data_IF_200860156577
#
_entry.id   IF_200860156577
#
_cell.length_a   1.000
_cell.length_b   1.000
_cell.length_c   1.000
_cell.angle_alpha   90.00
_cell.angle_beta   90.00
_cell.angle_gamma   90.00
#
_symmetry.space_group_name_H-M   'P 1'
#
loop_
_entity.id
_entity.type
_entity.pdbx_description
1 polymer ?
#
# COMPACT_ATOMS: atom_id res chain seq x y z
N UNK A 1 10.43 -27.88 -19.81
CA UNK A 1 10.97 -26.36 -19.48
C UNK A 1 10.16 -25.91 -18.74
N UNK A 2 10.11 -25.80 -17.31
CA UNK A 2 9.32 -25.49 -16.38
C UNK A 2 9.77 -23.51 -16.74
N UNK A 3 9.23 -23.11 -17.45
CA UNK A 3 8.92 -21.45 -17.17
C UNK A 3 8.83 -20.65 -15.60
N UNK A 4 9.99 -21.01 -14.77
CA UNK A 4 10.14 -19.79 -13.72
C UNK A 4 9.37 -18.75 -14.11
N UNK A 5 8.23 -18.80 -13.09
CA UNK A 5 7.22 -17.64 -12.96
C UNK A 5 7.70 -16.82 -11.40
N UNK A 6 7.79 -15.43 -12.19
CA UNK A 6 8.25 -14.49 -10.84
C UNK A 6 6.80 -13.67 -10.22
N UNK A 7 6.83 -14.05 -8.93
CA UNK A 7 5.48 -13.53 -8.62
C UNK A 7 5.62 -12.24 -7.87
N UNK A 8 5.26 -11.01 -8.40
CA UNK A 8 5.62 -9.84 -8.43
C UNK A 8 4.43 -9.43 -7.56
N UNK A 9 4.39 -8.59 -6.30
CA UNK A 9 3.56 -8.26 -5.24
C UNK A 9 4.24 -6.32 -5.22
N UNK A 10 2.74 -6.18 -4.90
CA UNK A 10 2.98 -4.44 -3.80
C UNK A 10 4.28 -5.08 -2.65
N UNK A 11 5.07 -3.93 -2.59
CA UNK A 11 5.12 -2.41 -2.72
C UNK A 11 5.56 -2.45 -4.43
N UNK A 12 5.78 -3.19 -4.99
CA UNK A 12 6.61 -3.27 -6.34
C UNK A 12 6.00 -2.24 -7.51
N UNK A 13 6.26 -1.18 -7.83
CA UNK A 13 5.57 -0.54 -8.78
C UNK A 13 5.11 -1.27 -9.91
N UNK A 14 5.73 -2.24 -10.43
CA UNK A 14 5.42 -3.01 -11.69
C UNK A 14 4.24 -3.24 -11.95
N UNK A 15 3.67 -3.49 -10.67
CA UNK A 15 2.17 -4.03 -10.35
C UNK A 15 1.38 -3.08 -10.96
N UNK A 16 1.68 -1.95 -10.23
CA UNK A 16 0.62 -0.80 -10.60
C UNK A 16 1.11 -0.22 -12.05
N UNK A 17 2.37 0.04 -12.70
CA UNK A 17 2.59 0.24 -13.48
C UNK A 17 1.80 -0.56 -15.10
N UNK A 18 1.47 -1.62 -14.50
CA UNK A 18 1.24 -2.89 -15.62
C UNK A 18 -0.52 -2.57 -15.13
N UNK A 19 -1.50 -2.20 -14.09
CA UNK A 19 -2.42 -1.51 -14.13
C UNK A 19 -2.84 -0.41 -14.98
N UNK A 20 -1.77 0.45 -14.78
CA UNK A 20 -1.70 1.87 -15.33
C UNK A 20 -2.05 2.06 -17.14
N UNK A 21 -0.79 0.99 -17.38
CA UNK A 21 -0.97 0.65 -18.70
C UNK A 21 -1.98 -0.31 -20.12
N UNK A 22 -2.99 -0.81 -18.74
CA UNK A 22 -4.25 -1.39 -19.33
C UNK A 22 -5.39 -0.55 -18.82
N UNK A 23 -5.12 0.65 -18.36
CA UNK A 23 -6.46 1.20 -18.05
C UNK A 23 -5.35 2.43 -19.27
N UNK A 24 -4.96 2.65 -19.94
CA UNK A 24 -4.40 3.35 -21.35
C UNK A 24 -3.89 5.03 -20.68
N UNK A 25 -3.69 4.98 -19.64
CA UNK A 25 -3.55 6.84 -18.52
C UNK A 25 -2.27 6.97 -18.76
N UNK A 26 -1.58 7.73 -19.63
CA UNK A 26 -0.07 7.54 -19.56
C UNK A 26 0.54 8.44 -18.22
N UNK A 27 -0.54 9.03 -17.74
CA UNK A 27 -0.03 10.03 -16.36
C UNK A 27 -0.29 9.64 -15.53
N UNK A 28 1.11 9.10 -14.71
CA UNK A 28 0.14 8.26 -13.16
C UNK A 28 -0.60 9.28 -11.82
N UNK A 29 -0.57 10.32 -12.54
CA UNK A 29 -0.53 11.43 -10.96
C UNK A 29 -2.20 11.49 -11.26
N UNK A 30 -2.61 11.33 -12.38
CA UNK A 30 -4.13 11.23 -12.13
C UNK A 30 -4.83 9.58 -11.70
N UNK A 31 -4.47 8.92 -11.36
CA UNK A 31 -4.32 7.68 -10.71
C UNK A 31 -4.18 7.71 -9.40
N UNK A 32 -5.26 7.42 -8.73
CA UNK A 32 -5.63 7.60 -7.17
C UNK A 32 -5.24 6.05 -6.78
N UNK A 33 -4.29 5.83 -5.70
CA UNK A 33 -4.04 4.18 -5.58
C UNK A 33 -4.49 4.39 -3.44
N UNK A 34 -5.29 3.71 -3.64
CA UNK A 34 -6.46 3.67 -2.59
C UNK A 34 -6.00 2.37 -1.70
N UNK A 35 -5.32 2.57 -0.34
CA UNK A 35 -5.02 1.29 0.71
C UNK A 35 -4.99 1.89 1.89
N UNK A 36 -4.98 0.22 2.81
CA UNK A 36 -5.28 0.58 4.35
C UNK A 36 -3.89 0.95 5.20
N UNK A 37 -2.89 -0.27 4.53
CA UNK A 37 -1.25 -0.59 4.76
C UNK A 37 -0.34 0.43 4.00
N UNK A 38 0.21 1.34 4.72
CA UNK A 38 1.49 2.26 4.44
C UNK A 38 2.30 1.54 3.60
N UNK A 39 2.93 0.39 3.77
CA UNK A 39 4.25 -0.58 3.14
C UNK A 39 3.71 -1.01 1.64
N UNK A 40 2.41 -1.16 1.78
CA UNK A 40 1.80 -2.15 0.67
C UNK A 40 1.87 -0.86 -0.65
N UNK A 41 0.07 -0.21 -0.35
CA UNK A 41 -0.62 0.56 -0.88
C UNK A 41 -0.01 1.42 -1.07
N UNK A 42 0.06 2.75 0.00
CA UNK A 42 0.56 3.59 -0.27
C UNK A 42 2.73 3.91 -0.98
N UNK A 43 3.27 3.17 0.10
CA UNK A 43 4.65 3.09 -0.66
C UNK A 43 4.64 2.36 -2.22
N UNK A 44 3.88 1.49 -2.66
CA UNK A 44 3.67 1.11 -4.09
C UNK A 44 3.30 2.10 -5.14
N UNK A 45 2.04 2.43 -4.40
CA UNK A 45 1.44 3.68 -5.30
C UNK A 45 2.44 5.50 -5.34
N UNK A 46 3.17 5.50 -4.85
CA UNK A 46 4.18 6.55 -4.17
C UNK A 46 5.17 6.12 -5.65
N UNK A 47 5.63 4.94 -4.78
CA UNK A 47 6.89 4.32 -6.32
C UNK A 47 6.23 4.33 -7.60
N UNK A 48 4.95 4.32 -7.90
CA UNK A 48 4.40 4.24 -9.29
C UNK A 48 4.33 5.89 -9.95
N UNK A 49 4.04 6.73 -9.31
CA UNK A 49 3.70 7.88 -9.25
C UNK A 49 2.14 8.40 -9.28
N UNK A 50 1.65 7.62 -8.52
CA UNK A 50 0.15 7.98 -8.32
C UNK A 50 0.17 8.71 -6.86
N UNK A 51 -1.36 9.29 -7.03
CA UNK A 51 -1.82 10.22 -5.91
C UNK A 51 -2.11 8.92 -4.85
N UNK A 52 -2.13 8.94 -3.27
CA UNK A 52 -2.23 7.98 -2.79
C UNK A 52 -2.97 8.35 -1.58
N UNK A 53 -4.14 7.67 -1.20
CA UNK A 53 -5.20 8.04 -0.33
C UNK A 53 -5.01 6.73 0.80
N UNK A 54 -4.25 6.58 2.20
CA UNK A 54 -4.67 5.96 2.98
C UNK A 54 -5.84 5.84 3.56
N UNK A 55 -6.57 4.89 3.98
CA UNK A 55 -7.47 3.85 4.45
C UNK A 55 -6.86 3.86 6.12
N UNK A 56 -7.64 4.74 6.81
CA UNK A 56 -6.95 4.35 8.63
C UNK A 56 -8.65 4.19 9.41
N UNK A 57 -8.68 3.13 10.34
CA UNK A 57 -7.60 2.52 10.66
C UNK A 57 -7.33 1.57 10.24
N UNK A 58 -5.71 0.78 9.50
CA UNK A 58 -4.95 0.06 9.48
C UNK A 58 -6.28 -1.33 9.09
N UNK A 59 -6.54 -2.16 8.44
CA UNK A 59 -6.86 -3.73 8.79
C UNK A 59 -6.01 -4.55 8.89
N UNK A 60 -5.91 -5.51 9.65
CA UNK A 60 -4.99 -6.40 10.51
C UNK A 60 -5.86 -7.56 10.31
N UNK A 61 -5.82 -8.33 9.93
CA UNK A 61 -6.49 -9.59 10.20
C UNK A 61 -5.72 -10.51 11.38
N UNK A 62 -6.70 -11.43 12.39
CA UNK A 62 -6.11 -12.43 13.22
C UNK A 62 -5.29 -13.06 12.80
N UNK A 63 -5.42 -14.20 11.55
CA UNK A 63 -4.84 -15.23 10.80
C UNK A 63 -3.59 -14.35 10.36
N UNK A 64 -2.96 -13.32 10.48
CA UNK A 64 -1.41 -12.39 9.54
C UNK A 64 -0.27 -13.39 10.17
N UNK A 65 0.74 -13.85 9.52
CA UNK A 65 1.81 -14.77 10.00
C UNK A 65 2.28 -13.84 10.98
N UNK A 66 3.03 -14.64 11.84
CA UNK A 66 4.16 -13.80 13.48
C UNK A 66 5.03 -12.81 12.53
N UNK A 67 5.58 -13.24 11.53
CA UNK A 67 6.92 -12.73 10.76
C UNK A 67 6.15 -11.04 10.04
N UNK A 68 5.33 -10.88 10.27
CA UNK A 68 4.92 -9.97 9.63
C UNK A 68 5.00 -8.70 10.68
N UNK A 69 5.02 -9.05 11.88
CA UNK A 69 5.23 -7.92 12.60
C UNK A 69 5.69 -6.91 12.81
N UNK A 70 7.04 -6.80 12.83
CA UNK A 70 8.21 -5.68 12.38
C UNK A 70 7.43 -4.46 11.63
N UNK A 71 6.90 -5.08 10.58
CA UNK A 71 6.23 -3.93 9.28
C UNK A 71 4.54 -3.04 10.19
N UNK A 72 4.30 -3.74 11.47
CA UNK A 72 3.12 -3.16 12.15
C UNK A 72 3.25 -2.45 12.54
N UNK A 73 5.27 -2.24 13.75
CA UNK A 73 5.18 -1.32 14.33
C UNK A 73 6.22 -0.25 13.83
N UNK A 74 6.40 -0.23 12.49
CA UNK A 74 6.89 0.39 11.47
C UNK A 74 5.69 1.35 11.13
N UNK A 75 4.47 0.88 11.06
CA UNK A 75 3.50 1.83 10.89
C UNK A 75 3.22 2.43 11.80
N UNK A 76 2.37 1.72 12.69
CA UNK A 76 2.09 2.67 13.54
C UNK A 76 3.01 3.57 14.02
N UNK A 77 3.95 3.18 13.98
CA UNK A 77 5.70 4.81 14.66
C UNK A 77 5.25 5.53 13.09
N UNK A 78 5.18 5.28 11.78
CA UNK A 78 4.49 6.72 10.94
C UNK A 78 3.48 7.25 11.37
N UNK A 79 2.04 6.21 11.61
CA UNK A 79 0.92 6.61 12.26
C UNK A 79 1.18 7.98 13.45
N UNK A 80 1.99 7.19 14.55
CA UNK A 80 2.25 8.60 15.75
C UNK A 80 3.00 9.43 14.88
N UNK A 81 4.06 9.61 14.32
CA UNK A 81 5.07 10.71 14.03
C UNK A 81 3.82 11.74 12.52
N UNK A 82 2.94 11.26 12.28
CA UNK A 82 1.65 11.77 11.44
C UNK A 82 0.44 12.29 12.34
N UNK A 83 0.86 11.91 13.33
CA UNK A 83 -0.47 11.77 14.29
C UNK A 83 -1.66 11.80 14.37
N UNK A 84 -1.87 10.40 13.28
CA UNK A 84 -2.85 9.84 12.66
C UNK A 84 -3.66 8.52 14.11
N UNK A 85 -2.99 8.89 14.99
CA UNK A 85 -3.20 7.74 16.80
C UNK A 85 -4.53 8.15 17.20
N UNK A 86 -5.18 9.32 16.92
CA UNK A 86 -5.83 10.01 17.87
C UNK A 86 -6.90 11.03 17.18
N UNK A 87 -7.87 10.56 15.94
CA UNK A 87 -8.94 10.74 15.73
C UNK A 87 -10.15 10.18 16.20
N UNK A 88 -10.49 10.59 17.55
CA UNK A 88 -11.82 9.72 17.46
C UNK A 88 -12.81 9.12 17.04
N UNK A 89 -13.23 8.22 17.55
CA UNK A 89 -14.43 7.24 16.96
C UNK A 89 -15.70 7.93 17.30
N UNK A 90 -15.83 8.89 17.19
CA UNK A 90 -17.24 9.55 17.68
C UNK A 90 -18.02 10.67 16.51
N UNK A 91 -18.34 9.71 15.12
CA UNK A 91 -18.84 10.70 14.60
C UNK A 91 -19.73 9.25 14.40
#
# INVERSE_FOLDING_TARGET
MRGMYRVIKKPDPRVIRYAQKVLGIEDASKIAMIGDRVFTDILGGNLAGCFTIQIYPPFYPESEPKYLKPTRWMEKLVHRVYGLTHRDHNL
#
